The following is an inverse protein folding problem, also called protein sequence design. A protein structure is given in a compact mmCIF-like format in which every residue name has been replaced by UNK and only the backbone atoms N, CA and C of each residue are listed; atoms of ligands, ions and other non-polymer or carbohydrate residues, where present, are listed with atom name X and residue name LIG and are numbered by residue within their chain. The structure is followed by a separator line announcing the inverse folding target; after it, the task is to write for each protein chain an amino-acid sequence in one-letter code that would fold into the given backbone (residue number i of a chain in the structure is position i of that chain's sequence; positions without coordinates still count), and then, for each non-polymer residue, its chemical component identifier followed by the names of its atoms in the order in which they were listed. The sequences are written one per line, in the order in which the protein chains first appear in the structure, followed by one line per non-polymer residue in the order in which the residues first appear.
data_IF_753663377465
#
_entry.id   IF_753663377465
#
_cell.length_a   1.000
_cell.length_b   1.000
_cell.length_c   1.000
_cell.angle_alpha   90.00
_cell.angle_beta   90.00
_cell.angle_gamma   90.00
#
_symmetry.space_group_name_H-M   'P 1'
#
loop_
_entity.id
_entity.type
_entity.pdbx_description
1 polymer ?
#
# COMPACT_ATOMS: atom_id res chain seq x y z
N UNK A 1 4.84 -24.19 -28.04
CA UNK A 1 5.15 -22.75 -27.25
C UNK A 1 4.17 -21.99 -26.91
N UNK A 2 2.95 -22.63 -25.70
CA UNK A 2 2.09 -21.84 -24.75
C UNK A 2 2.79 -20.65 -24.30
N UNK A 3 2.42 -19.38 -24.76
CA UNK A 3 2.66 -18.10 -24.13
C UNK A 3 1.23 -18.54 -22.97
N UNK A 4 1.69 -18.46 -21.84
CA UNK A 4 1.09 -18.40 -20.66
C UNK A 4 0.32 -16.75 -20.02
N UNK A 5 -0.95 -16.32 -20.58
CA UNK A 5 -1.60 -15.12 -20.18
C UNK A 5 -2.06 -15.12 -19.64
N UNK A 6 -0.94 -15.28 -18.35
CA UNK A 6 -1.66 -14.46 -16.90
C UNK A 6 -2.03 -13.11 -17.09
N UNK A 7 -3.86 -12.78 -16.59
CA UNK A 7 -4.23 -11.74 -16.95
C UNK A 7 -3.45 -10.83 -15.92
N UNK A 8 -3.66 -9.48 -16.35
CA UNK A 8 -2.95 -8.31 -15.53
C UNK A 8 -3.49 -8.01 -13.95
N UNK A 9 -4.45 -8.76 -13.68
CA UNK A 9 -5.37 -8.95 -12.53
C UNK A 9 -5.25 -9.71 -11.66
N UNK A 10 -4.42 -10.79 -11.94
CA UNK A 10 -3.53 -12.03 -11.41
C UNK A 10 -2.55 -11.66 -10.34
N UNK A 11 -1.50 -10.20 -11.43
CA UNK A 11 -0.52 -10.20 -10.46
C UNK A 11 -0.56 -9.07 -9.70
N UNK A 12 -2.18 -7.63 -9.54
CA UNK A 12 -1.92 -7.25 -8.55
C UNK A 12 -2.80 -7.99 -7.34
N UNK A 13 -3.30 -9.17 -7.62
CA UNK A 13 -4.06 -10.28 -6.17
C UNK A 13 -2.89 -10.47 -5.56
N UNK A 14 -1.75 -10.90 -6.35
CA UNK A 14 -0.55 -12.21 -6.16
C UNK A 14 -0.13 -11.08 -5.71
N UNK A 15 0.28 -9.83 -5.92
CA UNK A 15 1.14 -8.58 -4.64
C UNK A 15 0.39 -8.33 -3.58
N UNK A 16 -0.92 -7.87 -3.81
CA UNK A 16 -2.44 -7.97 -2.67
C UNK A 16 -2.21 -9.37 -1.51
N UNK A 17 -1.83 -10.28 -1.92
CA UNK A 17 -1.66 -11.60 -1.31
C UNK A 17 -0.66 -11.31 -0.44
N UNK A 18 0.43 -11.48 -1.22
CA UNK A 18 1.80 -11.17 -0.21
C UNK A 18 2.06 -9.73 0.44
N UNK A 19 1.06 -8.83 0.19
CA UNK A 19 1.44 -7.58 0.89
C UNK A 19 0.37 -7.65 1.60
N UNK A 20 -0.99 -7.90 1.78
CA UNK A 20 -2.11 -8.29 2.77
C UNK A 20 -3.09 -9.61 2.95
N UNK A 21 -2.73 -10.37 2.08
CA UNK A 21 -3.46 -11.36 2.31
C UNK A 21 -3.07 -12.60 2.67
N UNK A 22 -2.31 -12.35 3.87
CA UNK A 22 -1.85 -14.61 4.67
C UNK A 22 -2.83 -13.64 5.61
N UNK A 23 -4.51 -13.81 5.51
CA UNK A 23 -5.25 -14.57 6.53
C UNK A 23 -5.24 -15.67 6.15
N UNK A 24 -4.87 -16.41 7.20
CA UNK A 24 -4.99 -18.03 7.30
C UNK A 24 -4.58 -19.15 6.02
N UNK A 25 -3.22 -19.03 6.31
CA UNK A 25 -2.29 -20.56 6.04
C UNK A 25 -1.43 -20.76 7.01
N UNK A 26 -1.72 -21.72 7.94
CA UNK A 26 -0.52 -22.64 8.61
C UNK A 26 0.18 -22.84 7.98
N UNK A 27 1.15 -22.36 7.38
CA UNK A 27 2.27 -23.00 7.24
C UNK A 27 3.90 -22.38 8.27
N UNK A 28 4.35 -23.04 9.04
CA UNK A 28 5.61 -22.78 9.65
C UNK A 28 6.39 -22.24 8.79
N UNK A 29 6.55 -20.94 8.26
CA UNK A 29 7.39 -19.88 8.46
C UNK A 29 6.66 -18.29 8.33
N UNK A 30 7.25 -17.49 9.32
CA UNK A 30 7.36 -16.26 9.17
C UNK A 30 6.77 -15.40 8.42
N UNK A 31 5.53 -15.30 8.37
CA UNK A 31 4.47 -13.83 8.43
C UNK A 31 3.79 -13.82 9.82
N UNK A 32 4.48 -13.49 10.84
CA UNK A 32 3.28 -13.43 12.44
C UNK A 32 2.10 -12.44 11.71
N UNK A 33 1.02 -12.21 11.47
CA UNK A 33 -0.07 -11.64 12.37
C UNK A 33 0.35 -10.39 13.12
N UNK A 34 0.58 -9.40 12.01
CA UNK A 34 1.32 -8.39 12.86
C UNK A 34 0.20 -7.97 13.89
N UNK A 35 -0.04 -8.21 15.54
CA UNK A 35 -0.28 -7.80 16.81
C UNK A 35 -1.72 -8.38 17.57
N UNK A 36 -2.75 -9.14 17.43
CA UNK A 36 -3.18 -9.64 19.31
C UNK A 36 -1.86 -9.75 20.04
N UNK A 37 -1.67 -8.74 21.23
CA UNK A 37 -1.11 -8.64 22.26
C UNK A 37 0.40 -9.45 22.48
N UNK A 38 1.50 -9.14 22.39
CA UNK A 38 3.14 -9.70 22.93
C UNK A 38 3.99 -10.28 22.15
N UNK A 39 3.79 -9.40 20.71
CA UNK A 39 4.73 -10.44 20.04
C UNK A 39 6.02 -9.42 19.59
N UNK A 40 7.42 -10.51 19.95
CA UNK A 40 8.89 -9.89 19.27
C UNK A 40 8.94 -9.22 17.73
N UNK A 41 8.24 -8.22 17.75
CA UNK A 41 8.95 -7.97 15.95
C UNK A 41 10.48 -8.10 16.00
N UNK A 42 11.00 -8.59 14.79
CA UNK A 42 12.27 -8.62 14.39
C UNK A 42 12.99 -7.52 14.25
N UNK A 43 14.15 -7.22 14.57
CA UNK A 43 15.21 -6.09 14.31
C UNK A 43 14.77 -4.84 13.39
N UNK A 44 14.11 -6.10 12.41
CA UNK A 44 13.92 -5.02 10.80
C UNK A 44 12.57 -4.80 10.64
N UNK A 45 11.32 -5.28 11.39
CA UNK A 45 10.06 -4.84 11.39
C UNK A 45 10.19 -3.42 11.10
N UNK A 46 9.88 -3.02 10.27
CA UNK A 46 8.91 -1.24 9.99
C UNK A 46 8.43 -0.87 11.44
N UNK A 47 7.32 -1.77 12.05
CA UNK A 47 6.70 -1.79 13.32
C UNK A 47 7.36 -1.26 14.46
N UNK A 48 8.92 -1.80 14.25
CA UNK A 48 9.79 -0.82 15.62
C UNK A 48 9.61 0.02 15.55
N UNK A 49 9.66 0.94 14.37
CA UNK A 49 9.07 2.68 14.12
C UNK A 49 8.15 3.28 13.80
N UNK A 50 7.05 2.56 13.61
CA UNK A 50 5.52 2.69 13.24
C UNK A 50 5.35 4.08 14.06
N UNK A 51 6.19 4.82 15.11
CA UNK A 51 6.08 5.87 15.57
C UNK A 51 6.42 6.91 14.54
N UNK A 52 6.58 7.28 13.49
CA UNK A 52 6.47 7.71 12.11
C UNK A 52 5.26 8.23 12.01
N UNK A 53 4.88 9.15 11.90
CA UNK A 53 3.33 10.41 11.68
C UNK A 53 3.16 9.86 10.43
N UNK A 54 3.64 9.01 9.41
CA UNK A 54 2.66 9.19 8.04
C UNK A 54 2.00 7.78 8.42
N UNK A 55 3.30 6.73 8.70
CA UNK A 55 2.64 5.14 8.36
C UNK A 55 1.28 4.70 9.60
N UNK A 56 1.05 5.64 10.86
CA UNK A 56 -0.03 6.05 11.68
C UNK A 56 -1.60 6.33 10.42
N UNK A 57 -1.16 7.50 9.68
CA UNK A 57 -2.13 8.10 9.36
C UNK A 57 -2.54 7.54 7.58
N UNK A 58 -1.57 6.67 7.07
CA UNK A 58 -1.78 5.77 5.94
C UNK A 58 -3.00 4.50 6.67
N UNK A 59 -2.68 3.92 7.35
CA UNK A 59 -3.27 3.17 8.48
C UNK A 59 -5.00 3.51 8.22
N UNK A 60 -5.11 4.80 8.29
CA UNK A 60 -5.98 5.56 8.95
C UNK A 60 -7.14 6.14 7.58
N UNK A 61 -6.24 6.44 6.68
CA UNK A 61 -6.31 6.87 5.16
C UNK A 61 -7.15 5.79 4.19
N UNK A 62 -5.89 4.36 4.47
CA UNK A 62 -6.66 3.13 3.54
C UNK A 62 -8.45 2.79 3.56
N UNK A 63 -9.00 3.29 5.17
CA UNK A 63 -10.13 2.81 5.10
C UNK A 63 -11.16 3.98 4.41
N UNK A 64 -10.53 5.09 4.37
CA UNK A 64 -11.78 6.27 3.66
C UNK A 64 -11.79 6.20 2.01
N UNK A 65 -11.29 5.00 1.98
CA UNK A 65 -11.43 5.05 -0.29
C UNK A 65 -11.25 6.20 -0.79
N UNK A 66 -11.00 7.56 -0.01
CA UNK A 66 -10.76 9.24 -1.21
C UNK A 66 -9.39 9.39 -2.12
N UNK A 67 -9.73 9.47 -2.73
CA UNK A 67 -8.43 9.96 -3.33
C UNK A 67 -7.70 11.36 -2.60
N UNK A 68 -6.18 10.96 -2.87
CA UNK A 68 -5.29 11.33 -2.05
C UNK A 68 -4.14 11.69 -3.17
N UNK A 69 -3.50 13.03 -2.82
CA UNK A 69 -2.12 13.14 -3.65
C UNK A 69 -0.96 13.20 -2.64
N UNK A 70 -0.23 12.08 -3.00
CA UNK A 70 0.95 11.85 -2.19
C UNK A 70 2.21 12.48 -3.38
N UNK A 71 3.19 13.32 -2.23
CA UNK A 71 4.05 13.90 -2.68
C UNK A 71 5.54 12.75 -1.94
N UNK A 72 6.15 12.24 -3.10
CA UNK A 72 7.71 11.50 -2.83
C UNK A 72 9.22 12.15 -2.34
N UNK A 73 9.39 12.07 -1.59
CA UNK A 73 11.12 12.75 -1.34
C UNK A 73 12.29 13.03 -2.68
N UNK A 74 11.50 12.06 -4.02
CA UNK A 74 12.33 12.50 -5.24
C UNK A 74 11.53 13.48 -5.60
N UNK A 75 10.19 13.95 -5.52
CA UNK A 75 9.53 15.11 -5.98
C UNK A 75 8.31 14.61 -7.00
N UNK A 76 8.06 13.49 -6.86
CA UNK A 76 7.36 12.70 -7.69
C UNK A 76 5.50 13.02 -7.34
N UNK A 77 4.64 13.07 -7.95
CA UNK A 77 3.19 13.03 -7.96
C UNK A 77 2.40 11.94 -8.15
N UNK A 78 1.88 11.63 -7.33
CA UNK A 78 1.15 10.05 -7.50
C UNK A 78 -0.23 10.65 -7.12
N UNK A 79 -1.54 10.85 -8.11
CA UNK A 79 -3.00 10.65 -7.34
C UNK A 79 -3.80 9.55 -7.45
N UNK A 80 -4.20 9.42 -6.17
CA UNK A 80 -4.31 7.91 -6.37
C UNK A 80 -5.49 7.65 -5.02
N UNK A 81 -6.27 6.48 -4.95
CA UNK A 81 -6.19 5.78 -4.05
C UNK A 81 -5.71 4.75 -2.89
N UNK A 82 -5.68 4.83 -1.86
CA UNK A 82 -4.86 3.32 -1.02
C UNK A 82 -5.46 2.18 -1.50
N UNK A 83 -5.63 1.28 -1.31
CA UNK A 83 -5.69 -0.04 -1.91
C UNK A 83 -5.16 -1.13 -0.60
N UNK A 84 -4.09 -0.97 -0.14
CA UNK A 84 -3.26 -1.66 0.69
C UNK A 84 -2.59 -0.57 1.19
N UNK A 85 -2.34 -0.62 2.56
CA UNK A 85 -1.20 -0.36 3.15
C UNK A 85 -0.70 -1.58 4.39
N UNK A 86 0.64 -2.25 4.25
CA UNK A 86 1.28 -2.96 5.24
C UNK A 86 2.51 -2.02 6.06
N UNK A 87 2.04 -2.21 7.09
CA UNK A 87 2.38 -1.96 8.25
C UNK A 87 3.92 -2.70 8.84
N UNK A 88 4.20 -3.61 7.95
CA UNK A 88 4.90 -4.74 8.65
C UNK A 88 6.59 -4.41 7.34
N UNK A 89 6.25 -4.12 6.33
CA UNK A 89 7.04 -3.23 5.66
C UNK A 89 7.24 -2.35 4.85
N UNK A 90 6.06 -1.39 5.65
CA UNK A 90 5.82 -0.24 5.60
C UNK A 90 5.42 0.69 3.75
N UNK A 91 5.15 -0.47 3.25
CA UNK A 91 4.86 -0.01 1.92
C UNK A 91 2.99 -0.14 1.96
N UNK A 92 3.01 1.14 0.86
CA UNK A 92 1.46 1.44 0.16
C UNK A 92 1.31 1.26 -1.00
N UNK A 93 0.39 0.85 -1.39
CA UNK A 93 -0.23 0.34 -2.53
C UNK A 93 -1.43 1.15 -2.92
N UNK A 94 -1.04 2.45 -3.94
CA UNK A 94 -1.40 3.24 -4.91
C UNK A 94 -2.50 3.04 -5.85
N UNK A 95 -3.18 3.23 -5.99
CA UNK A 95 -4.31 2.94 -7.51
C UNK A 95 -4.36 3.98 -8.01
N UNK A 96 -4.22 4.17 -9.11
CA UNK A 96 -4.43 5.72 -10.35
C UNK A 96 -5.35 4.94 -10.81
N UNK A 97 -6.41 5.82 -10.82
CA UNK A 97 -7.74 5.48 -11.99
C UNK A 97 -7.15 5.51 -13.74
N UNK A 98 -7.95 4.83 -14.49
CA UNK A 98 -8.12 4.84 -15.53
C UNK A 98 -8.21 6.51 -16.15
N UNK A 99 -7.79 6.92 -16.94
CA UNK A 99 -7.84 8.21 -17.78
C UNK A 99 -8.30 7.86 -19.09
N UNK A 100 -9.73 8.37 -19.12
CA UNK A 100 -10.39 8.28 -20.37
C UNK A 100 -9.87 9.30 -21.72
N UNK A 101 -9.14 10.35 -21.11
CA UNK A 101 -8.59 11.50 -22.17
C UNK A 101 -6.80 11.91 -21.66
N UNK A 102 -5.96 11.60 -22.32
CA UNK A 102 -5.68 10.61 -22.77
C UNK A 102 -5.99 9.17 -22.01
N UNK A 103 -6.22 7.87 -23.12
CA UNK A 103 -6.70 6.89 -23.01
C UNK A 103 -5.50 6.12 -22.13
N UNK A 104 -5.21 6.19 -20.86
CA UNK A 104 -4.36 5.42 -20.14
C UNK A 104 -5.24 4.81 -18.73
N UNK A 105 -4.61 3.19 -19.00
CA UNK A 105 -4.81 2.44 -17.89
C UNK A 105 -4.77 2.63 -16.39
N UNK A 106 -5.15 1.96 -15.68
CA UNK A 106 -5.48 2.20 -14.45
C UNK A 106 -4.11 1.67 -13.95
N UNK A 107 -3.04 2.47 -12.92
CA UNK A 107 -1.76 2.18 -12.49
C UNK A 107 -1.95 1.67 -11.42
N UNK A 108 -1.34 0.58 -10.71
CA UNK A 108 -0.84 0.21 -9.14
C UNK A 108 0.29 1.03 -8.81
N UNK A 109 0.73 1.62 -8.35
CA UNK A 109 2.56 1.86 -7.62
C UNK A 109 2.16 1.67 -5.95
N UNK A 110 3.30 0.92 -5.99
CA UNK A 110 4.24 0.86 -4.47
C UNK A 110 4.87 1.70 -4.02
N UNK A 111 5.04 2.62 -3.12
CA UNK A 111 5.95 2.99 -2.31
C UNK A 111 6.27 2.41 -0.89
N UNK A 112 7.35 2.69 -0.81
CA UNK A 112 7.54 3.37 0.77
C UNK A 112 7.00 4.12 1.52
N UNK A 113 6.70 4.12 2.88
CA UNK A 113 5.85 5.10 3.24
C UNK A 113 7.21 5.92 3.98
N UNK A 114 7.92 5.58 4.06
CA UNK A 114 9.50 6.32 4.17
C UNK A 114 10.11 7.50 2.81
N UNK A 115 9.14 7.16 1.95
CA UNK A 115 9.32 7.95 0.49
C UNK A 115 8.43 8.88 0.46
N UNK A 116 7.15 9.08 1.40
CA UNK A 116 6.27 9.73 1.50
C UNK A 116 6.93 11.26 1.90
N UNK A 117 6.54 12.38 1.66
CA UNK A 117 7.25 13.51 2.12
C UNK A 117 5.78 14.04 2.51
N UNK A 118 4.77 14.24 1.57
CA UNK A 118 3.58 14.39 2.20
C UNK A 118 2.04 13.92 1.51
N UNK A 119 1.26 13.90 2.24
CA UNK A 119 -0.06 13.58 1.53
C UNK A 119 -1.16 14.52 1.63
N UNK A 120 -1.56 15.05 0.19
CA UNK A 120 -2.64 15.98 0.26
C UNK A 120 -4.29 15.68 -0.18
N UNK A 121 -5.19 16.45 0.28
CA UNK A 121 -6.43 15.65 0.05
C UNK A 121 -7.38 17.47 0.08
N UNK A 122 -8.57 17.26 -1.08
CA UNK A 122 -8.97 18.62 -1.28
C UNK A 122 -10.50 18.56 -0.64
N UNK A 123 -10.61 19.51 0.29
CA UNK A 123 -11.34 19.58 1.73
C UNK A 123 -12.58 20.29 0.82
N UNK A 124 -13.53 20.40 0.64
CA UNK A 124 -14.91 21.24 0.19
C UNK A 124 -15.43 22.35 1.16
N UNK A 125 -14.81 23.36 1.47
CA UNK A 125 -15.62 24.34 1.84
C UNK A 125 -16.97 24.43 1.81
N UNK A 126 -17.60 24.74 2.92
CA UNK A 126 -19.14 24.82 2.94
C UNK A 126 -19.39 26.10 3.49
#
# INVERSE_FOLDING_TARGET
MEFNHKRHDDLLEEVWEECCGFQHVRDEHHHHECHEKDDICSEDCHCKHLNNCVCIILKKLEKTHKTFIFRTKSGDEITGMIKCFDKCTGCVIIIQPEMISPKLPAVATIISCTDIESISFEIKHR
#
